data_IF_583512413747
#
_entry.id   IF_583512413747
#
_cell.length_a   1.000
_cell.length_b   1.000
_cell.length_c   1.000
_cell.angle_alpha   90.00
_cell.angle_beta   90.00
_cell.angle_gamma   90.00
#
_symmetry.space_group_name_H-M   'P 1'
#
loop_
_entity.id
_entity.type
_entity.pdbx_description
1 polymer ?
#
# COMPACT_ATOMS: atom_id res chain seq x y z
N UNK A 1 -12.14 1.67 -25.17
CA UNK A 1 -10.66 1.78 -24.70
C UNK A 1 -10.25 1.39 -23.54
N UNK A 2 -8.97 0.48 -23.03
CA UNK A 2 -8.72 0.13 -21.81
C UNK A 2 -8.57 0.83 -20.60
N UNK A 3 -8.79 1.06 -19.57
CA UNK A 3 -8.83 2.09 -18.89
C UNK A 3 -7.27 1.50 -18.17
N UNK A 4 -6.37 2.99 -18.18
CA UNK A 4 -5.21 2.91 -18.08
C UNK A 4 -5.38 2.62 -16.26
N UNK A 5 -4.14 2.05 -16.13
CA UNK A 5 -3.85 0.73 -14.30
C UNK A 5 -2.62 1.78 -13.84
N UNK A 6 -2.85 2.37 -12.37
CA UNK A 6 -1.94 2.77 -11.64
C UNK A 6 -1.87 2.05 -10.37
N UNK A 7 -0.39 2.05 -10.65
CA UNK A 7 0.13 0.99 -9.14
C UNK A 7 0.37 1.89 -8.30
N UNK A 8 0.27 2.21 -6.72
CA UNK A 8 0.71 2.62 -5.64
C UNK A 8 1.05 2.02 -4.62
N UNK A 9 2.61 2.22 -4.31
CA UNK A 9 3.06 1.84 -3.47
C UNK A 9 3.59 3.26 -2.29
N UNK A 10 2.83 2.88 -1.23
CA UNK A 10 2.76 4.65 -0.51
C UNK A 10 3.95 4.44 0.76
N UNK A 11 4.42 5.63 1.09
CA UNK A 11 5.10 5.66 2.77
C UNK A 11 4.46 4.52 3.46
N UNK A 12 5.28 4.18 4.85
CA UNK A 12 4.89 3.38 6.03
C UNK A 12 4.37 4.62 6.79
N UNK A 13 3.12 4.19 7.64
CA UNK A 13 2.12 5.27 8.64
C UNK A 13 1.29 5.51 8.67
N UNK A 14 0.28 5.52 9.04
CA UNK A 14 -1.28 6.20 8.84
C UNK A 14 -0.94 7.38 8.37
N UNK A 15 0.03 8.32 8.31
CA UNK A 15 0.21 9.75 7.77
C UNK A 15 0.48 9.68 6.15
N UNK A 16 0.79 8.58 5.68
CA UNK A 16 0.69 8.37 4.54
C UNK A 16 0.23 7.47 3.81
N UNK A 17 -0.74 6.48 4.75
CA UNK A 17 -2.34 5.74 4.04
C UNK A 17 -3.69 6.54 3.64
N UNK A 18 -3.62 7.16 4.95
CA UNK A 18 -4.90 8.50 4.77
C UNK A 18 -4.58 9.54 3.95
N UNK A 19 -4.01 10.13 3.45
CA UNK A 19 -3.80 10.90 2.27
C UNK A 19 -3.68 9.78 0.69
N UNK A 20 -3.08 8.62 0.80
CA UNK A 20 -2.64 8.16 -0.41
C UNK A 20 -4.33 7.59 -0.39
N UNK A 21 -4.80 7.13 0.32
CA UNK A 21 -6.23 6.46 0.14
C UNK A 21 -7.34 7.59 -0.43
N UNK A 22 -7.51 8.84 0.00
CA UNK A 22 -7.93 9.86 -0.51
C UNK A 22 -7.55 9.68 -1.89
N UNK A 23 -6.20 10.23 -2.36
CA UNK A 23 -5.87 10.66 -3.60
C UNK A 23 -6.06 9.34 -4.51
N UNK A 24 -6.44 8.04 -4.48
CA UNK A 24 -7.01 6.65 -5.21
C UNK A 24 -8.01 7.24 -5.50
N UNK A 25 -8.93 7.48 -4.18
CA UNK A 25 -10.16 7.88 -4.71
C UNK A 25 -10.68 8.99 -5.24
N UNK A 26 -9.77 10.16 -5.33
CA UNK A 26 -9.91 11.12 -6.56
C UNK A 26 -9.44 10.85 -8.07
N UNK A 27 -8.30 9.69 -7.73
CA UNK A 27 -7.69 9.24 -9.12
C UNK A 27 -9.00 8.31 -10.01
N UNK A 28 -9.05 7.54 -9.41
CA UNK A 28 -10.77 6.39 -9.43
C UNK A 28 -11.78 7.57 -10.21
N UNK A 29 -12.42 8.14 -9.35
CA UNK A 29 -13.45 8.86 -9.39
C UNK A 29 -13.52 9.84 -10.49
N UNK A 30 -12.42 10.92 -10.52
CA UNK A 30 -12.47 12.23 -11.42
C UNK A 30 -11.62 11.33 -12.71
N UNK A 31 -10.85 10.95 -12.40
CA UNK A 31 -10.05 10.70 -13.81
C UNK A 31 -10.13 9.00 -14.58
N UNK A 32 -11.61 8.60 -14.01
CA UNK A 32 -11.26 7.30 -14.50
C UNK A 32 -10.27 5.94 -14.60
N UNK A 33 -9.36 6.54 -13.45
CA UNK A 33 -8.45 5.29 -13.54
C UNK A 33 -8.38 3.79 -12.88
N UNK A 34 -8.23 2.80 -13.31
CA UNK A 34 -8.03 1.17 -12.14
C UNK A 34 -7.02 1.84 -11.07
N UNK A 35 -7.17 1.25 -9.97
CA UNK A 35 -5.91 1.57 -8.97
C UNK A 35 -5.57 0.03 -8.23
N UNK A 36 -4.26 0.03 -8.14
CA UNK A 36 -4.55 -1.14 -7.04
C UNK A 36 -3.22 -0.40 -6.14
N UNK A 37 -3.45 -0.42 -4.71
CA UNK A 37 -2.48 -0.36 -3.61
C UNK A 37 -2.08 -1.33 -3.43
N UNK A 38 -0.78 -1.22 -3.21
CA UNK A 38 -0.21 -2.39 -2.67
C UNK A 38 0.42 -2.19 -1.24
N UNK A 39 0.13 -2.83 -0.15
CA UNK A 39 0.82 -2.72 1.05
C UNK A 39 1.30 -3.66 1.87
N UNK A 40 2.30 -4.01 2.85
CA UNK A 40 2.62 -4.53 3.57
C UNK A 40 2.23 -4.75 4.95
N UNK A 41 1.99 -5.64 5.96
CA UNK A 41 1.80 -5.53 7.14
C UNK A 41 2.27 -4.55 8.17
N UNK A 42 3.66 -4.22 7.71
CA UNK A 42 4.48 -3.61 8.92
C UNK A 42 4.23 -2.18 8.60
N UNK A 43 3.75 -1.34 7.74
CA UNK A 43 3.48 -0.41 7.11
C UNK A 43 2.36 0.16 7.74
N UNK A 44 1.26 -0.39 8.13
CA UNK A 44 0.23 0.08 8.82
C UNK A 44 -0.56 -0.78 10.33
N UNK A 45 -1.38 -0.16 10.50
CA UNK A 45 -2.12 -0.15 11.80
C UNK A 45 -3.15 -1.23 11.41
N UNK A 46 -3.14 -3.00 11.34
CA UNK A 46 -3.91 -4.01 10.33
C UNK A 46 -5.19 -3.48 10.72
N UNK A 47 -5.57 -3.21 11.99
CA UNK A 47 -7.66 -3.09 12.44
C UNK A 47 -7.96 -1.84 11.45
N UNK A 48 -6.89 -0.73 11.24
CA UNK A 48 -6.82 0.55 10.54
C UNK A 48 -6.90 0.44 9.00
N UNK A 49 -5.93 -0.08 8.80
CA UNK A 49 -5.88 -1.21 7.35
C UNK A 49 -7.48 -1.96 6.72
N UNK A 50 -7.65 -2.50 7.50
CA UNK A 50 -9.07 -3.56 7.48
C UNK A 50 -10.39 -2.41 7.16
N UNK A 51 -10.38 -1.73 7.95
CA UNK A 51 -11.68 -0.27 7.93
C UNK A 51 -11.37 0.00 6.66
N UNK A 52 -10.12 0.54 6.25
CA UNK A 52 -10.11 1.05 4.96
C UNK A 52 -10.12 0.61 3.66
N UNK A 53 -9.75 -0.66 3.69
CA UNK A 53 -9.99 -1.55 2.38
C UNK A 53 -11.70 -1.85 2.25
N UNK A 54 -11.92 -1.94 3.14
CA UNK A 54 -13.80 -2.33 3.45
C UNK A 54 -14.39 -1.29 3.17
N UNK A 55 -14.05 0.29 3.58
CA UNK A 55 -14.36 1.68 3.01
C UNK A 55 -14.17 1.62 1.36
N UNK A 56 -13.19 1.18 1.15
CA UNK A 56 -12.59 1.39 -0.29
C UNK A 56 -13.93 0.48 -1.01
N UNK A 57 -13.67 -1.01 -0.86
CA UNK A 57 -14.02 -1.61 -1.74
C UNK A 57 -16.02 -1.43 -1.57
N UNK A 58 -16.28 -0.78 -0.83
CA UNK A 58 -17.98 -0.12 -0.65
C UNK A 58 -18.18 0.82 -1.60
N UNK A 59 -17.25 1.64 -1.98
CA UNK A 59 -17.47 2.64 -2.58
C UNK A 59 -17.64 2.42 -4.35
N UNK A 60 -17.66 1.55 -4.69
CA UNK A 60 -17.80 1.60 -5.79
C UNK A 60 -16.66 1.78 -7.02
N UNK A 61 -15.80 1.85 -6.51
CA UNK A 61 -14.96 2.58 -7.65
C UNK A 61 -13.50 1.40 -7.58
N UNK A 62 -12.83 1.32 -8.82
CA UNK A 62 -12.41 0.46 -8.94
C UNK A 62 -10.73 0.45 -8.37
N UNK A 63 -10.54 0.05 -7.29
CA UNK A 63 -9.31 0.37 -6.60
C UNK A 63 -9.57 -0.92 -5.71
N UNK A 64 -8.29 -1.86 -5.91
CA UNK A 64 -7.90 -2.95 -5.76
C UNK A 64 -6.59 -2.57 -4.66
N UNK A 65 -6.58 -3.86 -3.45
CA UNK A 65 -5.82 -3.90 -2.19
C UNK A 65 -4.91 -5.16 -2.57
N UNK A 66 -3.26 -5.12 -2.53
CA UNK A 66 -2.79 -6.28 -2.71
C UNK A 66 -1.99 -6.64 -1.37
N UNK A 67 -2.24 -7.17 -0.49
CA UNK A 67 -1.28 -7.12 0.49
C UNK A 67 -0.10 -7.97 0.23
N UNK A 68 1.48 -7.52 0.46
CA UNK A 68 2.31 -8.49 -0.03
C UNK A 68 2.56 -9.35 1.36
N UNK A 69 3.72 -10.51 0.84
CA UNK A 69 3.87 -11.33 1.96
C UNK A 69 4.40 -10.66 3.12
N UNK A 70 4.96 -10.96 3.94
CA UNK A 70 5.87 -10.83 5.39
C UNK A 70 6.85 -10.98 5.00
N UNK A 71 7.97 -9.92 5.59
CA UNK A 71 9.48 -9.78 5.33
C UNK A 71 10.01 -9.69 6.51
N UNK A 72 10.48 -11.01 7.36
CA UNK A 72 11.08 -10.54 7.90
C UNK A 72 13.09 -10.29 7.75
N UNK A 73 13.60 -9.54 8.91
CA UNK A 73 14.74 -8.88 8.50
C UNK A 73 15.66 -9.36 10.34
N UNK A 74 16.36 -10.00 9.91
CA UNK A 74 17.71 -10.17 10.41
C UNK A 74 18.28 -9.29 11.56
N UNK A 75 18.25 -9.20 12.72
CA UNK A 75 19.17 -8.19 13.41
C UNK A 75 18.15 -6.98 13.50
N UNK A 76 16.99 -6.95 13.57
CA UNK A 76 16.33 -5.96 13.35
C UNK A 76 16.42 -5.39 14.63
N UNK A 77 16.61 -6.08 16.73
CA UNK A 77 16.67 -5.41 17.21
C UNK A 77 17.39 -4.61 17.84
N UNK A 78 18.80 -4.29 16.83
CA UNK A 78 19.50 -3.36 17.36
C UNK A 78 19.68 -2.40 16.01
N UNK A 79 18.67 -2.29 15.47
CA UNK A 79 18.82 -0.99 14.11
C UNK A 79 18.03 0.53 14.63
N UNK A 80 18.36 1.37 14.15
CA UNK A 80 17.96 2.70 14.16
C UNK A 80 16.37 1.85 13.40
N UNK A 81 15.56 2.38 14.45
CA UNK A 81 13.98 2.62 13.37
C UNK A 81 14.10 3.37 11.87
N UNK A 82 14.76 4.13 11.69
CA UNK A 82 14.61 4.66 9.77
C UNK A 82 15.54 3.36 8.54
N UNK A 83 16.58 2.69 9.43
CA UNK A 83 17.53 1.84 8.73
C UNK A 83 16.78 0.31 8.34
N UNK A 84 16.01 -0.13 9.95
CA UNK A 84 14.94 -0.88 9.74
C UNK A 84 14.03 -0.90 8.93
N UNK A 85 13.32 0.70 8.53
CA UNK A 85 12.51 0.83 7.58
C UNK A 85 13.11 0.63 6.11
N UNK A 86 13.95 1.40 5.85
CA UNK A 86 14.80 1.27 4.46
C UNK A 86 14.99 0.05 4.45
N UNK A 87 15.39 -0.71 4.73
CA UNK A 87 15.70 -2.19 4.96
C UNK A 87 14.43 -3.09 4.66
N UNK A 88 13.18 -2.54 5.19
CA UNK A 88 11.93 -3.46 4.80
C UNK A 88 11.32 -2.78 3.50
N UNK A 89 11.52 -1.52 2.78
CA UNK A 89 11.84 -0.99 1.57
C UNK A 89 12.07 -2.07 0.52
N UNK A 90 13.66 -1.71 0.70
CA UNK A 90 14.61 -2.22 -0.34
C UNK A 90 13.82 -4.23 -0.12
N UNK A 91 13.52 -4.71 0.72
CA UNK A 91 13.04 -6.10 0.74
C UNK A 91 12.01 -6.68 0.06
N UNK A 92 10.99 -5.59 0.74
CA UNK A 92 9.90 -5.31 -0.61
C UNK A 92 10.07 -5.45 -1.95
N UNK A 93 10.83 -4.61 -2.22
CA UNK A 93 10.92 -4.69 -3.96
C UNK A 93 10.43 -5.35 -5.26
N UNK A 94 11.10 -6.70 -4.56
CA UNK A 94 10.93 -7.69 -5.34
C UNK A 94 9.51 -8.47 -5.14
N UNK A 95 8.67 -7.79 -4.16
CA UNK A 95 7.38 -8.59 -4.22
C UNK A 95 6.72 -7.71 -4.75
N UNK A 96 7.04 -6.22 -5.02
CA UNK A 96 6.24 -4.95 -5.39
C UNK A 96 6.19 -5.60 -6.80
N UNK A 97 7.53 -5.88 -7.09
CA UNK A 97 7.47 -6.02 -9.16
C UNK A 97 6.91 -7.21 -9.62
N UNK A 98 6.51 -8.14 -8.38
CA UNK A 98 5.97 -9.48 -9.16
C UNK A 98 4.48 -9.03 -8.65
N UNK A 99 3.89 -7.74 -8.21
CA UNK A 99 2.67 -7.79 -7.46
C UNK A 99 1.34 -7.96 -8.67
N UNK A 100 1.71 -7.21 -10.01
CA UNK A 100 0.92 -6.88 -11.12
C UNK A 100 1.12 -7.80 -12.00
#
# INVERSE_FOLDING_TARGET
>A
MPKPHVAIFPGAGMGHLIPVAELTRHLSATHGLSITLITCKWMFSPRLMDAYSKSMASSGLDINFIQLPEEEIEGAQHMKTETYLSKLFEKSKGSVENAL
#
